data_IF_016683975980
#
_entry.id   IF_016683975980
#
_cell.length_a   1.000
_cell.length_b   1.000
_cell.length_c   1.000
_cell.angle_alpha   90.00
_cell.angle_beta   90.00
_cell.angle_gamma   90.00
#
_symmetry.space_group_name_H-M   'P 1'
#
loop_
_entity.id
_entity.type
_entity.pdbx_description
1 polymer ?
#
# COMPACT_ATOMS: atom_id res chain seq x y z
N UNK A 1 15.32 11.54 -1.26
CA UNK A 1 15.32 10.76 0.11
C UNK A 1 13.57 10.27 0.63
N UNK A 2 13.36 9.04 0.28
CA UNK A 2 12.22 8.14 1.02
C UNK A 2 11.29 10.03 1.92
N UNK A 3 10.30 9.63 1.64
CA UNK A 3 8.99 10.05 2.63
C UNK A 3 8.08 9.15 3.15
N UNK A 4 7.85 8.76 4.43
CA UNK A 4 6.33 8.34 4.58
C UNK A 4 5.25 8.45 3.81
N UNK A 5 3.97 7.99 3.91
CA UNK A 5 3.19 8.54 3.32
C UNK A 5 2.07 8.00 4.28
N UNK A 6 1.46 6.45 4.08
CA UNK A 6 0.30 6.03 5.08
C UNK A 6 0.72 5.30 6.15
N UNK A 7 0.19 4.88 7.23
CA UNK A 7 0.58 3.60 7.78
C UNK A 7 -1.07 3.31 8.59
N UNK A 8 -2.06 1.99 8.40
CA UNK A 8 -3.34 1.51 8.19
C UNK A 8 -3.11 0.21 8.68
N UNK A 9 -4.29 -0.37 9.65
CA UNK A 9 -4.26 -1.54 9.62
C UNK A 9 -5.11 -2.19 9.37
N UNK A 10 -4.61 -3.41 9.03
CA UNK A 10 -5.73 -4.37 7.98
C UNK A 10 -7.68 -4.54 9.19
N UNK A 11 -8.27 -5.18 8.51
CA UNK A 11 -9.57 -5.27 8.90
C UNK A 11 -10.15 -5.71 10.30
N UNK A 12 -9.21 -7.05 10.62
CA UNK A 12 -8.68 -7.49 11.83
C UNK A 12 -8.01 -7.53 12.65
N UNK A 13 -7.55 -6.14 12.67
CA UNK A 13 -6.02 -5.57 13.44
C UNK A 13 -4.79 -6.24 13.50
N UNK A 14 -5.02 -7.34 12.95
CA UNK A 14 -3.32 -8.39 12.96
C UNK A 14 -2.41 -8.47 11.79
N UNK A 15 -2.71 -6.77 11.46
CA UNK A 15 -1.51 -6.54 10.79
C UNK A 15 -1.90 -4.90 10.52
N UNK A 16 -0.32 -4.68 9.95
CA UNK A 16 -0.34 -2.93 9.91
C UNK A 16 0.56 -2.49 8.58
N UNK A 17 0.29 -2.29 7.49
CA UNK A 17 0.27 -1.69 6.13
C UNK A 17 1.31 -0.56 6.16
N UNK A 18 2.20 -0.24 5.70
CA UNK A 18 3.28 1.13 6.04
C UNK A 18 3.61 1.39 4.65
N UNK A 19 3.26 2.54 4.12
CA UNK A 19 3.99 3.06 2.85
C UNK A 19 4.45 4.27 2.81
N UNK A 20 6.37 3.97 2.17
CA UNK A 20 7.17 5.43 1.85
C UNK A 20 7.04 5.73 0.22
N UNK A 21 7.13 7.03 0.07
CA UNK A 21 7.31 7.22 -1.23
C UNK A 21 8.55 7.98 -1.93
N UNK A 22 9.43 7.96 -2.73
CA UNK A 22 10.38 8.78 -3.12
C UNK A 22 10.62 9.64 -3.41
N UNK A 23 11.09 11.22 -3.73
CA UNK A 23 11.08 11.95 -4.08
C UNK A 23 11.78 12.63 -5.08
N UNK A 24 12.45 11.43 -6.06
CA UNK A 24 12.26 10.76 -7.57
C UNK A 24 11.40 9.92 -8.57
N UNK A 25 11.36 10.17 -9.13
CA UNK A 25 10.54 9.08 -9.90
C UNK A 25 11.33 8.04 -10.57
N UNK A 26 12.97 8.17 -10.88
CA UNK A 26 14.08 7.19 -11.45
C UNK A 26 14.24 6.25 -9.97
N UNK A 27 13.55 6.09 -8.89
CA UNK A 27 13.87 5.62 -7.58
C UNK A 27 12.28 4.76 -7.56
N UNK A 28 11.99 4.00 -6.72
CA UNK A 28 10.60 3.43 -6.65
C UNK A 28 10.23 3.72 -4.94
N UNK A 29 9.23 3.64 -4.81
CA UNK A 29 8.50 3.54 -3.15
C UNK A 29 9.21 2.30 -2.52
N UNK A 30 8.20 1.93 -1.29
CA UNK A 30 8.18 1.43 -0.75
C UNK A 30 6.85 0.75 -0.13
N UNK A 31 6.54 -0.47 0.16
CA UNK A 31 5.47 -1.51 1.38
C UNK A 31 5.91 -2.05 2.16
N UNK A 32 5.62 -1.84 3.39
CA UNK A 32 5.99 -2.94 4.49
C UNK A 32 5.07 -3.71 4.76
N UNK A 33 4.45 -4.36 5.55
CA UNK A 33 3.72 -4.93 6.20
C UNK A 33 4.50 -5.94 7.71
N UNK A 34 3.43 -5.01 8.58
CA UNK A 34 4.04 -6.21 10.31
C UNK A 34 2.96 -6.84 10.69
N UNK A 35 3.34 -7.81 11.34
CA UNK A 35 2.33 -8.42 12.31
C UNK A 35 2.17 -7.60 13.65
N UNK A 36 0.95 -7.68 14.46
CA UNK A 36 0.63 -7.31 15.46
C UNK A 36 0.25 -8.53 16.38
N UNK A 37 0.36 -8.05 17.72
CA UNK A 37 0.39 -8.86 18.98
C UNK A 37 -0.75 -8.83 19.00
N UNK A 38 -1.27 -9.47 20.24
CA UNK A 38 -2.89 -9.25 21.22
C UNK A 38 -2.79 -7.93 21.60
N UNK A 39 -1.89 -6.90 22.32
CA UNK A 39 -1.83 -5.68 23.05
C UNK A 39 -1.57 -4.61 21.98
N UNK A 40 -1.13 -5.33 20.52
CA UNK A 40 -1.52 -4.07 20.11
C UNK A 40 0.22 -3.61 19.59
N UNK A 41 1.35 -4.58 20.51
CA UNK A 41 2.61 -4.43 20.13
C UNK A 41 2.90 -4.77 18.15
N UNK A 42 3.85 -4.03 17.38
CA UNK A 42 4.67 -4.73 16.66
C UNK A 42 5.45 -5.98 17.05
N UNK A 43 4.71 -7.68 16.64
CA UNK A 43 5.68 -8.71 16.96
C UNK A 43 7.22 -8.34 15.62
N UNK A 44 6.82 -7.97 14.84
CA UNK A 44 7.68 -7.91 13.53
C UNK A 44 7.35 -7.76 12.32
N UNK A 45 8.76 -7.32 11.59
CA UNK A 45 8.25 -6.77 10.17
C UNK A 45 8.15 -8.16 9.62
N UNK A 46 7.01 -8.10 8.34
CA UNK A 46 6.75 -9.40 7.47
C UNK A 46 7.74 -9.10 5.89
N UNK A 47 7.49 -8.12 5.60
CA UNK A 47 8.06 -7.55 4.17
C UNK A 47 8.69 -6.19 4.19
N UNK A 48 9.22 -5.84 3.73
CA UNK A 48 9.44 -4.64 2.91
C UNK A 48 10.02 -4.60 1.51
N UNK A 49 8.99 -4.32 0.18
CA UNK A 49 9.14 -4.73 -0.66
C UNK A 49 8.88 -3.42 -1.80
N UNK A 50 9.69 -3.08 -2.67
CA UNK A 50 9.66 -2.29 -3.87
C UNK A 50 8.05 -2.14 -4.45
N UNK A 51 7.64 -0.57 -4.53
CA UNK A 51 6.11 -0.29 -5.34
C UNK A 51 6.59 -0.06 -6.77
N UNK A 52 5.79 -0.75 -7.84
CA UNK A 52 6.01 0.04 -9.36
C UNK A 52 6.54 1.34 -9.31
N UNK A 53 6.56 1.95 -8.94
CA UNK A 53 7.12 3.53 -9.29
C UNK A 53 7.28 4.03 -7.73
N UNK A 54 7.91 5.59 -8.07
CA UNK A 54 8.02 6.52 -6.97
C UNK A 54 6.99 6.37 -5.89
N UNK A 55 5.96 6.34 -6.32
CA UNK A 55 4.89 6.51 -5.59
C UNK A 55 4.48 8.09 -5.90
N UNK A 56 4.87 9.28 -6.23
CA UNK A 56 4.79 10.08 -7.00
C UNK A 56 4.54 11.32 -5.33
N UNK A 57 3.45 11.82 -5.01
CA UNK A 57 3.08 12.10 -3.85
C UNK A 57 2.33 11.73 -3.59
N UNK A 58 1.22 10.06 -3.56
CA UNK A 58 1.01 9.05 -2.84
C UNK A 58 2.22 8.00 -2.09
N UNK A 59 1.83 7.25 -3.18
CA UNK A 59 2.30 5.73 -2.33
C UNK A 59 1.10 4.90 -1.42
N UNK A 60 -0.05 5.81 -1.38
CA UNK A 60 -1.52 5.26 -0.14
C UNK A 60 -1.68 4.14 -0.47
N UNK A 61 -1.85 3.44 0.31
CA UNK A 61 -2.20 1.55 0.87
C UNK A 61 -3.53 2.04 1.54
N UNK A 62 -3.99 1.15 1.12
CA UNK A 62 -5.96 1.23 1.31
C UNK A 62 -6.22 -0.46 1.88
N UNK A 63 -5.92 -1.01 2.97
CA UNK A 63 -6.82 -2.57 2.69
C UNK A 63 -7.94 -2.40 2.76
N UNK A 64 -8.92 -3.29 2.38
CA UNK A 64 -10.34 -3.67 2.25
C UNK A 64 -10.76 -3.51 3.89
N UNK A 65 -11.81 -2.92 3.65
CA UNK A 65 -12.81 -2.19 5.57
C UNK A 65 -13.26 -3.50 5.81
N UNK A 66 -13.49 -4.66 4.74
CA UNK A 66 -13.79 -5.90 5.85
C UNK A 66 -13.52 -7.35 5.02
N UNK A 67 -12.39 -7.18 5.21
CA UNK A 67 -11.57 -8.14 4.89
C UNK A 67 -9.93 -7.82 4.91
N UNK A 68 -9.44 -9.02 5.52
CA UNK A 68 -7.78 -8.50 5.29
C UNK A 68 -6.97 -9.24 3.80
N UNK A 69 -7.63 -9.95 3.05
CA UNK A 69 -7.53 -10.50 1.57
C UNK A 69 -6.95 -8.81 1.26
N UNK A 70 -7.58 -8.21 0.49
CA UNK A 70 -7.36 -7.23 -0.28
C UNK A 70 -6.93 -5.65 0.24
N UNK A 71 -5.76 -5.20 -0.62
CA UNK A 71 -5.50 -3.87 -0.73
C UNK A 71 -5.28 -3.09 -1.74
N UNK A 72 -5.63 -1.59 -1.83
CA UNK A 72 -5.57 -1.12 -3.15
C UNK A 72 -4.05 -0.31 -2.54
N UNK A 73 -3.53 0.02 -3.62
CA UNK A 73 -2.06 1.22 -3.53
C UNK A 73 -2.26 2.12 -4.91
N UNK A 74 -2.05 3.37 -4.15
CA UNK A 74 -2.45 4.25 -5.47
C UNK A 74 -1.06 5.30 -5.71
N UNK A 75 -1.06 5.43 -7.11
CA UNK A 75 0.56 6.16 -7.53
C UNK A 75 0.22 7.48 -8.56
N UNK A 76 0.75 8.45 -8.60
CA UNK A 76 0.26 10.23 -9.26
C UNK A 76 1.64 10.16 -10.32
N UNK A 77 2.54 9.21 -10.11
CA UNK A 77 3.35 9.17 -11.21
C UNK A 77 3.60 8.38 -12.62
N UNK A 78 2.77 7.71 -12.75
CA UNK A 78 1.98 7.10 -13.75
C UNK A 78 0.66 6.82 -13.62
N UNK A 79 -0.13 7.11 -12.25
CA UNK A 79 -1.85 6.97 -12.23
C UNK A 79 -2.51 5.46 -12.24
N UNK A 80 -1.62 4.80 -11.55
CA UNK A 80 -2.24 3.39 -11.52
C UNK A 80 -2.98 3.40 -9.81
N UNK A 81 -4.15 2.64 -10.53
CA UNK A 81 -4.57 2.32 -9.15
C UNK A 81 -4.58 0.13 -9.19
N UNK A 82 -3.96 0.27 -8.40
CA UNK A 82 -3.78 -1.51 -8.28
C UNK A 82 -4.10 -2.41 -6.83
N UNK A 83 -4.66 -3.75 -7.01
CA UNK A 83 -4.95 -4.50 -5.95
C UNK A 83 -4.19 -5.32 -5.94
N UNK A 84 -3.97 -5.60 -4.62
CA UNK A 84 -3.35 -6.46 -4.17
C UNK A 84 -3.87 -7.58 -3.38
N UNK A 85 -3.35 -8.55 -3.38
CA UNK A 85 -4.21 -9.75 -2.59
C UNK A 85 -2.55 -10.37 -1.25
N UNK A 86 -3.28 -10.09 0.44
CA UNK A 86 -2.78 -10.38 1.03
C UNK A 86 -3.35 -11.96 1.82
N UNK A 87 -1.79 -13.12 1.45
CA UNK A 87 -2.61 -14.60 1.96
C UNK A 87 -1.23 -15.21 1.88
N UNK A 88 -1.42 -15.77 3.16
CA UNK A 88 -0.08 -16.71 3.87
C UNK A 88 1.20 -15.35 4.28
N UNK A 89 0.33 -14.19 4.87
CA UNK A 89 1.43 -13.33 5.07
C UNK A 89 2.53 -12.40 3.67
N UNK A 90 1.81 -12.92 2.51
CA UNK A 90 2.40 -12.51 0.95
C UNK A 90 1.67 -11.68 0.41
N UNK A 91 2.27 -10.98 -0.30
CA UNK A 91 1.82 -9.45 -1.14
C UNK A 91 1.94 -9.92 -2.33
N UNK A 92 0.78 -10.09 -2.96
CA UNK A 92 1.22 -10.43 -4.62
C UNK A 92 0.02 -9.52 -5.18
N UNK A 93 -0.07 -8.86 -6.39
CA UNK A 93 -0.77 -8.11 -7.19
C UNK A 93 -1.55 -8.42 -7.88
N UNK A 94 -2.82 -8.37 -8.00
CA UNK A 94 -3.70 -9.28 -8.95
C UNK A 94 -4.24 -8.42 -9.87
N UNK A 95 -4.42 -7.07 -9.86
CA UNK A 95 -5.24 -6.36 -10.48
C UNK A 95 -4.75 -4.88 -10.70
N UNK A 96 -4.61 -4.42 -11.76
CA UNK A 96 -4.15 -2.89 -12.07
C UNK A 96 -5.14 -2.33 -13.13
N UNK A 97 -5.42 -0.86 -13.21
CA UNK A 97 -5.86 -0.26 -13.69
C UNK A 97 -5.15 1.38 -13.93
N UNK A 98 -4.37 1.81 -15.35
CA UNK A 98 -3.91 3.37 -15.32
C UNK A 98 -5.12 3.95 -15.90
N UNK A 99 -5.40 5.28 -14.93
CA UNK A 99 -5.83 6.25 -15.22
C UNK A 99 -5.20 7.57 -16.30
N UNK A 100 -5.14 7.92 -17.03
CA UNK A 100 -4.02 8.47 -17.95
C UNK A 100 -4.70 10.03 -17.56
N UNK A 101 -5.39 10.52 -16.69
CA UNK A 101 -5.62 12.17 -15.77
C UNK A 101 -4.74 12.39 -15.24
N UNK A 102 -4.36 14.18 -15.09
CA UNK A 102 -3.57 14.75 -14.71
C UNK A 102 -3.97 14.44 -12.47
N UNK A 103 -2.90 14.16 -12.27
CA UNK A 103 -3.14 14.06 -10.88
C UNK A 103 -3.94 12.93 -10.85
N UNK A 104 -4.38 12.12 -10.83
CA UNK A 104 -5.23 10.78 -11.01
C UNK A 104 -4.33 9.89 -9.69
N UNK A 105 -4.67 9.41 -8.60
CA UNK A 105 -4.19 8.52 -8.18
C UNK A 105 -3.34 9.12 -6.53
N UNK A 106 -4.31 10.21 -6.12
CA UNK A 106 -3.89 10.41 -4.32
C UNK A 106 -4.22 9.19 -3.75
N UNK A 107 -5.91 8.38 -3.15
CA UNK A 107 -5.67 7.67 -2.49
C UNK A 107 -6.97 6.77 -2.84
N UNK A 108 -7.66 5.92 -2.58
CA UNK A 108 -8.34 4.89 -2.71
C UNK A 108 -9.50 4.71 -1.12
N UNK A 109 -10.80 4.42 -1.68
CA UNK A 109 -11.53 4.20 -0.33
C UNK A 109 -12.66 3.05 -1.13
N UNK A 110 -12.65 2.02 -0.45
CA UNK A 110 -13.24 0.97 -0.04
C UNK A 110 -15.18 1.08 -0.04
N UNK A 111 -16.04 0.44 -1.04
CA UNK A 111 -17.56 0.83 -1.12
C UNK A 111 -17.74 -0.03 -2.43
N UNK A 112 -18.90 -1.00 -1.38
CA UNK A 112 -19.79 -2.01 -2.48
C UNK A 112 -20.83 -2.27 -1.83
#
# INVERSE_FOLDING_TARGET
MYRSDVCVLSHSGKYLFATARSNSFDVTGYIAAFKLGDNGHIERQICLNPTPTSGGHSNAVSPCDWSDEWLAITDDQEGWIEIYRWHDEFLGRVARLRIPEPGFGMNAIWYD
#
